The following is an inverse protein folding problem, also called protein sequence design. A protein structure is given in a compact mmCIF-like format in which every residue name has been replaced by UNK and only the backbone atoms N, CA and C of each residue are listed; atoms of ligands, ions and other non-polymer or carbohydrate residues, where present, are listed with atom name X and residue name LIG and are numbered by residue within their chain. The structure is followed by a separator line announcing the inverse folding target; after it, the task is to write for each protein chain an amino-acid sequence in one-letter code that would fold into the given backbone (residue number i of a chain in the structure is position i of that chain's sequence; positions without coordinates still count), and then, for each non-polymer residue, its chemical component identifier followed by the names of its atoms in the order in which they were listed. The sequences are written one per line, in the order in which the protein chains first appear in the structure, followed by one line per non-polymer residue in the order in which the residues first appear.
data_IF_522590322025
#
_entry.id   IF_522590322025
#
_cell.length_a   1.000
_cell.length_b   1.000
_cell.length_c   1.000
_cell.angle_alpha   90.00
_cell.angle_beta   90.00
_cell.angle_gamma   90.00
#
_symmetry.space_group_name_H-M   'P 1'
#
loop_
_entity.id
_entity.type
_entity.pdbx_description
1 polymer ?
#
# COMPACT_ATOMS: atom_id res chain seq x y z
N UNK A 1 -43.45 -47.35 24.03
CA UNK A 1 -42.63 -46.67 24.89
C UNK A 1 -40.56 -47.33 24.50
N UNK A 2 -40.13 -46.89 23.38
CA UNK A 2 -39.01 -47.31 23.13
C UNK A 2 -37.99 -46.04 23.22
N UNK A 3 -36.95 -46.10 24.49
CA UNK A 3 -36.02 -45.14 24.74
C UNK A 3 -34.64 -45.58 23.65
N UNK A 4 -34.48 -44.95 22.83
CA UNK A 4 -33.78 -45.30 21.86
C UNK A 4 -32.88 -44.22 20.95
N UNK A 5 -33.69 -42.94 21.52
CA UNK A 5 -33.12 -41.67 20.74
C UNK A 5 -32.28 -40.85 21.64
N UNK A 6 -31.13 -41.30 21.99
CA UNK A 6 -30.42 -40.03 23.08
C UNK A 6 -28.63 -40.54 22.49
N UNK A 7 -28.47 -41.10 21.73
CA UNK A 7 -26.76 -41.50 21.49
C UNK A 7 -25.96 -40.60 20.67
N UNK A 8 -27.34 -40.24 19.23
CA UNK A 8 -26.68 -39.20 18.15
C UNK A 8 -26.41 -37.80 18.46
N UNK A 9 -26.68 -37.19 19.64
CA UNK A 9 -26.74 -35.46 19.65
C UNK A 9 -25.53 -35.05 20.13
N UNK A 10 -24.52 -35.82 20.81
CA UNK A 10 -23.09 -35.59 21.08
C UNK A 10 -22.13 -35.20 20.13
N UNK A 11 -22.50 -35.51 18.64
CA UNK A 11 -21.36 -35.29 17.62
C UNK A 11 -21.66 -34.13 16.82
N UNK A 12 -22.73 -33.53 16.81
CA UNK A 12 -23.42 -32.37 16.26
C UNK A 12 -23.02 -30.94 16.65
N UNK A 13 -23.07 -30.56 18.38
CA UNK A 13 -22.96 -29.51 18.77
C UNK A 13 -21.18 -28.79 19.08
N UNK A 14 -20.62 -29.79 18.70
CA UNK A 14 -19.20 -28.80 18.92
C UNK A 14 -18.99 -28.48 17.05
N UNK A 15 -19.83 -28.65 16.71
CA UNK A 15 -19.83 -28.13 15.00
C UNK A 15 -19.79 -26.64 14.94
N UNK A 16 -20.89 -26.42 15.77
CA UNK A 16 -21.52 -25.16 15.58
C UNK A 16 -21.39 -24.11 16.13
N UNK A 17 -20.33 -24.10 17.58
CA UNK A 17 -19.92 -23.08 18.07
C UNK A 17 -18.44 -22.81 17.53
N UNK A 18 -17.63 -23.87 16.70
CA UNK A 18 -16.02 -23.05 15.90
C UNK A 18 -16.57 -22.63 14.81
N UNK A 19 -17.75 -22.75 13.96
CA UNK A 19 -17.85 -21.80 13.00
C UNK A 19 -17.65 -20.36 13.05
N UNK A 20 -18.86 -20.05 14.12
CA UNK A 20 -19.43 -18.74 14.78
C UNK A 20 -17.91 -18.08 14.95
N UNK A 21 -17.33 -18.53 15.66
CA UNK A 21 -16.05 -17.63 16.34
C UNK A 21 -15.06 -17.18 14.98
N UNK A 22 -15.33 -18.14 14.23
CA UNK A 22 -14.23 -17.79 12.67
C UNK A 22 -14.73 -16.80 11.69
N UNK A 23 -15.98 -17.06 11.45
CA UNK A 23 -16.61 -15.76 10.70
C UNK A 23 -16.78 -14.56 11.72
N UNK A 24 -17.39 -14.51 12.80
CA UNK A 24 -16.88 -13.10 13.64
C UNK A 24 -15.64 -12.55 14.05
N UNK A 25 -14.63 -13.39 13.69
CA UNK A 25 -13.28 -12.71 13.86
C UNK A 25 -12.56 -12.47 12.28
N UNK A 26 -12.85 -12.93 11.32
CA UNK A 26 -13.41 -12.58 9.47
C UNK A 26 -13.76 -11.18 9.62
N UNK A 27 -14.92 -11.00 10.10
CA UNK A 27 -15.90 -9.72 10.25
C UNK A 27 -15.25 -8.72 11.19
N UNK A 28 -14.83 -8.90 12.00
CA UNK A 28 -14.18 -7.86 12.95
C UNK A 28 -12.41 -7.20 12.62
N UNK A 29 -11.97 -8.09 11.29
CA UNK A 29 -10.97 -7.53 11.13
C UNK A 29 -10.54 -6.81 9.92
N UNK A 30 -11.87 -7.33 9.18
CA UNK A 30 -12.37 -6.59 7.44
C UNK A 30 -13.02 -5.25 8.11
N UNK A 31 -13.66 -4.71 8.66
CA UNK A 31 -14.52 -3.90 9.19
C UNK A 31 -13.18 -2.19 9.33
N UNK A 32 -12.04 -2.24 9.42
CA UNK A 32 -11.68 -1.40 10.40
C UNK A 32 -10.72 -0.89 9.41
N UNK A 33 -10.26 -1.59 7.71
CA UNK A 33 -9.20 -1.45 7.38
C UNK A 33 -9.50 -1.06 5.82
N UNK A 34 -10.62 -1.50 5.56
CA UNK A 34 -10.95 -1.74 3.93
C UNK A 34 -11.78 -0.05 3.43
N UNK A 35 -12.12 0.62 3.88
CA UNK A 35 -12.34 1.98 3.29
C UNK A 35 -12.17 3.19 3.02
N UNK A 36 -10.35 3.17 3.50
CA UNK A 36 -9.54 3.98 3.23
C UNK A 36 -8.65 3.98 2.05
N UNK A 37 -7.99 2.69 1.44
CA UNK A 37 -7.18 2.76 0.62
C UNK A 37 -8.03 2.47 -1.20
N UNK A 38 -9.00 2.13 -1.24
CA UNK A 38 -10.05 1.64 -2.78
C UNK A 38 -10.15 3.05 -3.49
N UNK A 39 -10.36 4.34 -2.94
CA UNK A 39 -10.55 5.59 -3.61
C UNK A 39 -9.72 5.98 -4.63
N UNK A 40 -8.55 6.22 -3.62
CA UNK A 40 -7.13 7.24 -4.87
C UNK A 40 -7.10 5.79 -5.91
N UNK A 41 -6.48 4.77 -5.21
CA UNK A 41 -6.32 3.88 -6.38
C UNK A 41 -7.17 3.70 -7.82
N UNK A 42 -8.72 3.52 -7.44
CA UNK A 42 -9.81 3.22 -8.41
C UNK A 42 -9.63 4.31 -9.30
N UNK A 43 -9.26 5.29 -9.17
CA UNK A 43 -9.62 7.09 -9.88
C UNK A 43 -7.83 7.11 -10.83
N UNK A 44 -6.97 6.98 -10.11
CA UNK A 44 -6.00 6.68 -10.89
C UNK A 44 -5.77 5.85 -11.97
N UNK A 45 -6.52 4.43 -11.41
CA UNK A 45 -6.39 3.29 -12.49
C UNK A 45 -7.48 3.46 -13.68
N UNK A 46 -8.30 4.24 -13.57
CA UNK A 46 -9.50 4.92 -14.67
C UNK A 46 -8.60 5.89 -15.33
N UNK A 47 -7.62 6.84 -14.63
CA UNK A 47 -7.01 7.45 -16.05
C UNK A 47 -5.54 7.10 -16.35
N UNK A 48 -5.14 6.01 -16.17
CA UNK A 48 -4.32 4.94 -16.39
C UNK A 48 -4.90 4.34 -17.57
N UNK A 49 -6.27 3.69 -17.57
CA UNK A 49 -6.44 3.39 -19.20
C UNK A 49 -6.95 4.25 -20.09
N UNK A 50 -7.42 5.56 -19.73
CA UNK A 50 -7.34 6.87 -21.09
C UNK A 50 -5.92 6.52 -21.19
N UNK A 51 -4.77 6.76 -20.75
CA UNK A 51 -3.48 6.86 -20.53
C UNK A 51 -3.02 6.32 -21.78
N UNK A 52 -3.28 4.62 -21.64
CA UNK A 52 -2.82 3.50 -22.36
C UNK A 52 -3.81 3.55 -24.03
N UNK A 53 -4.72 4.34 -23.65
CA UNK A 53 -6.17 4.18 -24.68
C UNK A 53 -5.39 5.94 -25.70
N UNK A 54 -3.93 6.42 -25.46
CA UNK A 54 -3.49 7.82 -26.62
C UNK A 54 -4.37 8.31 -25.85
N UNK A 55 -5.79 8.90 -25.37
CA UNK A 55 -6.13 9.67 -24.86
C UNK A 55 -5.73 10.51 -24.27
N UNK A 56 -4.71 11.47 -24.43
CA UNK A 56 -4.02 12.69 -23.97
C UNK A 56 -4.98 13.53 -22.94
N UNK A 57 -5.59 14.15 -23.94
CA UNK A 57 -6.58 15.16 -22.72
C UNK A 57 -7.20 14.89 -22.00
N UNK A 58 -7.53 12.95 -22.57
CA UNK A 58 -8.80 12.52 -21.38
C UNK A 58 -7.90 12.17 -20.09
N UNK A 59 -6.65 11.53 -20.17
CA UNK A 59 -6.16 11.29 -19.44
C UNK A 59 -5.18 12.28 -18.41
N UNK A 60 -5.12 13.52 -19.07
CA UNK A 60 -4.41 14.19 -18.49
C UNK A 60 -5.61 15.04 -17.74
N UNK A 61 -6.91 15.01 -17.80
CA UNK A 61 -7.99 15.77 -17.08
C UNK A 61 -8.14 14.59 -15.53
N UNK A 62 -7.75 13.27 -15.48
CA UNK A 62 -8.42 12.51 -15.05
C UNK A 62 -7.28 12.43 -13.69
N UNK A 63 -5.75 12.44 -14.28
CA UNK A 63 -4.14 12.62 -13.61
C UNK A 63 -4.14 14.16 -12.58
N UNK A 64 -5.18 14.81 -13.25
CA UNK A 64 -5.01 16.47 -12.56
C UNK A 64 -5.82 16.59 -11.90
N UNK A 65 -7.17 15.98 -12.13
CA UNK A 65 -8.11 15.74 -10.84
C UNK A 65 -7.70 15.10 -9.87
N UNK A 66 -6.90 13.86 -9.99
CA UNK A 66 -6.37 12.82 -8.92
C UNK A 66 -5.49 13.60 -7.94
N UNK A 67 -5.01 14.28 -8.56
CA UNK A 67 -3.90 15.11 -8.45
C UNK A 67 -3.91 16.09 -7.26
N UNK A 68 -4.98 16.78 -7.88
CA UNK A 68 -5.31 17.61 -7.09
C UNK A 68 -6.37 17.43 -5.70
N UNK A 69 -6.85 16.14 -5.87
CA UNK A 69 -7.56 15.03 -4.55
C UNK A 69 -6.19 14.59 -3.36
N UNK A 70 -4.42 15.02 -4.44
CA UNK A 70 -3.64 14.33 -3.26
C UNK A 70 -3.76 13.16 -3.76
N UNK A 71 -3.82 12.58 -4.36
CA UNK A 71 -2.67 11.32 -5.25
C UNK A 71 -1.70 11.63 -5.72
N UNK A 72 -0.25 11.13 -5.03
CA UNK A 72 1.19 11.24 -5.36
C UNK A 72 1.72 10.64 -6.21
N UNK A 73 0.89 9.39 -6.80
CA UNK A 73 0.82 8.90 -7.97
C UNK A 73 0.76 9.85 -9.37
N UNK A 74 -0.89 10.33 -8.93
CA UNK A 74 -1.25 10.75 -10.47
C UNK A 74 -0.48 12.40 -10.59
N UNK A 75 -0.53 12.48 -9.25
CA UNK A 75 0.80 14.27 -9.82
C UNK A 75 2.08 13.94 -9.99
N UNK A 76 2.64 13.09 -10.31
CA UNK A 76 4.01 12.88 -11.04
C UNK A 76 3.90 12.58 -11.99
N UNK A 77 2.24 11.61 -12.59
CA UNK A 77 2.60 11.84 -14.24
C UNK A 77 1.52 13.21 -14.96
N UNK A 78 0.80 13.57 -14.31
CA UNK A 78 0.20 14.82 -14.74
C UNK A 78 1.29 16.32 -14.90
N UNK A 79 2.09 16.19 -14.05
CA UNK A 79 3.53 17.10 -13.68
C UNK A 79 4.33 17.04 -14.84
N UNK A 80 4.26 15.68 -15.00
CA UNK A 80 5.78 15.38 -16.71
C UNK A 80 4.63 15.37 -17.75
N UNK A 81 3.32 15.50 -17.70
CA UNK A 81 2.52 15.73 -19.10
C UNK A 81 2.12 17.27 -19.47
N UNK A 82 2.98 17.80 -18.10
CA UNK A 82 2.11 19.41 -18.22
C UNK A 82 3.69 20.14 -18.73
N UNK A 83 4.80 19.63 -18.03
CA UNK A 83 6.25 20.13 -18.80
C UNK A 83 6.48 19.74 -19.81
N UNK A 84 6.79 17.99 -20.03
CA UNK A 84 7.13 17.73 -20.96
C UNK A 84 6.27 17.12 -22.51
N UNK A 85 4.25 18.23 -22.25
CA UNK A 85 3.44 17.99 -23.23
C UNK A 85 3.81 18.26 -24.81
N UNK A 86 4.40 19.16 -24.94
CA UNK A 86 4.55 19.21 -26.63
C UNK A 86 5.60 17.73 -26.82
N UNK A 87 6.78 17.43 -26.01
CA UNK A 87 8.08 16.39 -26.58
C UNK A 87 7.24 14.76 -26.68
N UNK A 88 6.36 14.55 -25.43
CA UNK A 88 6.13 13.76 -25.33
C UNK A 88 4.55 13.11 -25.86
N UNK A 89 4.15 13.81 -26.08
CA UNK A 89 1.88 13.73 -25.98
C UNK A 89 1.83 14.91 -27.43
N UNK A 90 2.32 15.92 -27.91
CA UNK A 90 2.55 16.37 -29.42
C UNK A 90 1.69 17.90 -28.69
N UNK A 91 1.03 18.16 -27.49
CA UNK A 91 0.35 19.45 -27.29
C UNK A 91 0.33 19.22 -26.05
N UNK A 92 0.64 21.04 -25.71
CA UNK A 92 0.42 21.45 -24.63
C UNK A 92 -0.56 21.50 -23.61
N UNK A 93 0.09 21.06 -22.41
CA UNK A 93 -1.24 21.40 -21.15
C UNK A 93 -1.29 22.42 -19.87
N UNK A 94 -1.30 23.12 -20.04
CA UNK A 94 -1.71 24.35 -19.51
C UNK A 94 -1.70 24.23 -17.82
N UNK A 95 -1.03 24.22 -16.83
CA UNK A 95 -1.10 24.42 -15.64
C UNK A 95 -0.87 25.33 -15.10
N UNK A 96 -1.62 25.99 -13.79
CA UNK A 96 -0.96 27.32 -13.13
C UNK A 96 0.26 26.76 -12.24
N UNK A 97 1.53 27.73 -11.92
CA UNK A 97 2.87 27.91 -10.89
C UNK A 97 2.11 27.45 -10.05
N UNK A 98 0.94 27.71 -8.82
CA UNK A 98 0.22 27.22 -7.62
C UNK A 98 -0.54 25.19 -7.40
N UNK A 99 -0.89 25.30 -8.74
CA UNK A 99 -1.59 24.03 -9.14
C UNK A 99 -0.35 22.86 -9.15
N UNK A 100 1.01 23.24 -9.81
CA UNK A 100 2.08 22.55 -9.42
C UNK A 100 3.15 22.29 -8.41
N UNK A 101 2.95 23.69 -7.87
CA UNK A 101 3.33 23.41 -5.93
C UNK A 101 2.36 22.42 -5.17
N UNK A 102 1.22 22.36 -5.28
CA UNK A 102 -0.04 22.04 -4.43
C UNK A 102 0.55 19.95 -5.19
N UNK A 103 0.75 20.10 -6.11
CA UNK A 103 1.36 18.64 -6.25
C UNK A 103 2.45 18.42 -5.84
N UNK A 104 3.82 19.13 -5.85
CA UNK A 104 4.83 18.91 -5.19
C UNK A 104 4.72 18.40 -4.09
N UNK A 105 3.92 19.12 -3.49
CA UNK A 105 3.39 18.87 -2.17
C UNK A 105 2.86 17.73 -1.79
N UNK A 106 2.27 17.06 -2.31
CA UNK A 106 1.14 15.76 -2.28
C UNK A 106 2.18 14.76 -2.71
N UNK A 107 3.33 14.95 -3.85
CA UNK A 107 4.32 13.86 -3.29
C UNK A 107 5.35 13.62 -2.60
N UNK A 108 5.47 15.25 -2.09
CA UNK A 108 6.58 15.35 -0.55
C UNK A 108 5.85 14.39 0.00
N UNK A 109 4.58 14.27 0.46
CA UNK A 109 3.90 14.32 1.74
C UNK A 109 3.68 12.69 1.79
N UNK A 110 3.78 11.95 0.64
CA UNK A 110 4.04 10.31 0.62
C UNK A 110 5.37 9.85 0.69
N UNK A 111 6.32 10.87 0.74
CA UNK A 111 7.64 10.27 1.03
C UNK A 111 7.32 9.09 2.40
N UNK A 112 7.43 8.08 2.41
CA UNK A 112 7.66 6.79 3.30
C UNK A 112 9.19 7.46 4.29
N UNK A 113 8.85 7.00 5.45
CA UNK A 113 9.66 7.58 6.16
C UNK A 113 11.39 6.69 5.88
N UNK A 114 11.67 6.96 4.83
CA UNK A 114 12.99 6.21 4.79
C UNK A 114 13.91 6.65 4.90
N UNK A 115 14.02 7.49 5.97
CA UNK A 115 15.11 8.84 6.99
C UNK A 115 15.28 7.84 7.56
N UNK A 116 14.52 7.08 8.43
CA UNK A 116 13.91 6.48 9.43
C UNK A 116 14.98 5.10 10.06
N UNK A 117 14.55 4.41 8.68
CA UNK A 117 14.85 3.13 8.12
C UNK A 117 16.23 2.49 8.29
N UNK A 118 16.89 3.47 7.69
CA UNK A 118 18.50 3.43 6.82
C UNK A 118 19.33 3.59 7.79
N UNK A 119 18.74 3.94 9.03
CA UNK A 119 20.01 4.36 10.04
C UNK A 119 19.99 2.79 11.36
N UNK A 120 19.45 2.28 11.47
CA UNK A 120 18.89 0.84 12.14
C UNK A 120 19.65 0.02 11.71
N UNK A 121 19.99 -0.46 10.11
CA UNK A 121 20.54 -1.51 9.80
C UNK A 121 21.93 -1.46 9.78
N UNK A 122 22.67 -0.31 10.02
CA UNK A 122 23.96 0.21 9.80
C UNK A 122 24.85 0.24 11.16
N UNK A 123 24.12 -0.48 12.35
CA UNK A 123 24.76 -0.18 13.80
C UNK A 123 24.97 -1.69 14.54
N UNK A 124 24.51 -3.07 13.87
CA UNK A 124 24.32 -3.86 14.37
C UNK A 124 25.30 -4.97 14.26
N UNK A 125 25.89 -4.29 12.85
CA UNK A 125 26.98 -5.00 12.13
C UNK A 125 28.14 -5.10 12.21
N UNK A 126 28.82 -3.90 12.76
CA UNK A 126 30.43 -3.39 13.51
C UNK A 126 30.31 -4.16 14.65
N UNK A 127 29.46 -4.53 16.23
CA UNK A 127 29.72 -4.84 16.63
C UNK A 127 29.80 -6.29 17.25
N UNK A 128 29.75 -7.43 16.46
CA UNK A 128 30.12 -8.63 16.35
C UNK A 128 31.72 -9.38 15.94
N UNK A 129 32.61 -8.09 16.12
CA UNK A 129 34.00 -8.70 15.51
C UNK A 129 34.56 -8.51 16.44
N UNK A 130 34.72 -8.18 17.95
CA UNK A 130 35.38 -7.86 19.15
C UNK A 130 34.78 -8.48 20.22
N UNK A 131 35.10 -10.18 20.77
CA UNK A 131 35.90 -10.44 22.00
C UNK A 131 36.56 -11.37 21.98
N UNK A 132 37.36 -11.24 22.71
CA UNK A 132 39.14 -12.35 22.80
C UNK A 132 38.99 -13.48 23.99
N UNK A 133 40.14 -14.34 23.90
CA UNK A 133 40.67 -15.25 24.70
C UNK A 133 39.50 -16.46 24.73
N UNK A 134 40.20 -17.49 24.20
CA UNK A 134 40.35 -18.31 25.48
C UNK A 134 41.21 -19.20 25.38
N UNK A 135 41.58 -19.93 26.13
CA UNK A 135 43.15 -20.04 26.92
C UNK A 135 43.29 -21.44 27.12
N UNK A 136 44.41 -22.09 27.25
CA UNK A 136 45.25 -23.67 27.84
C UNK A 136 44.79 -24.86 26.72
N UNK A 137 45.87 -25.27 26.52
CA UNK A 137 46.44 -26.95 27.00
C UNK A 137 45.93 -28.11 26.33
N UNK A 138 46.89 -28.76 26.32
CA UNK A 138 47.32 -30.04 26.82
C UNK A 138 47.34 -31.14 25.96
N UNK A 139 48.84 -32.03 26.02
CA UNK A 139 49.39 -33.15 25.43
C UNK A 139 48.37 -33.84 24.95
N UNK A 140 49.33 -34.98 24.01
CA UNK A 140 49.66 -36.24 24.29
C UNK A 140 50.56 -36.50 22.64
#
# INVERSE_FOLDING_TARGET
MSTTARWIDAGAQVLIGATAIVAACIALTGAGLGRRGEEPQGRFRVAMEAYEAQQWPQAYAQLSAAADAGDPAAARVATMMARQGPLLFGQRFDVSPERLQRWDQAMRGNLPAAGAAVTSRGTDARTAGSQPGVQVAGAR
#
